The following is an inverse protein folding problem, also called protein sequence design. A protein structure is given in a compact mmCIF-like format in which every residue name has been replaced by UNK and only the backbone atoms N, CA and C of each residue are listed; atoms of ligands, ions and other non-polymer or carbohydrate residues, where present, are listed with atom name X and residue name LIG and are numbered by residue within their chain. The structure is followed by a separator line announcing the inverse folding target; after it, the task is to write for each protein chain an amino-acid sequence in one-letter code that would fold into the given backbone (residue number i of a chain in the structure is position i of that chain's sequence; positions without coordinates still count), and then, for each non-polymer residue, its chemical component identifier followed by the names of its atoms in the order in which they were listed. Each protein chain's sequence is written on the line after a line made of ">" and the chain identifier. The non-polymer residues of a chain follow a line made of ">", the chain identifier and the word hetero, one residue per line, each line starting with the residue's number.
data_IF_973115037623
#
_entry.id   IF_973115037623
#
_cell.length_a   1.000
_cell.length_b   1.000
_cell.length_c   1.000
_cell.angle_alpha   90.00
_cell.angle_beta   90.00
_cell.angle_gamma   90.00
#
_symmetry.space_group_name_H-M   'P 1'
#
loop_
_entity.id
_entity.type
_entity.pdbx_description
1 polymer ?
#
# COMPACT_ATOMS: atom_id res chain seq x y z
N UNK A 1 -27.34 34.40 0.13
CA UNK A 1 -27.78 32.67 0.29
C UNK A 1 -27.34 31.75 -0.32
N UNK A 2 -26.00 31.03 -0.08
CA UNK A 2 -25.02 29.87 -0.39
C UNK A 2 -26.08 28.94 -0.51
N UNK A 3 -26.06 28.84 -2.01
CA UNK A 3 -26.98 27.44 -2.12
C UNK A 3 -26.12 26.12 -2.03
N UNK A 4 -26.63 25.36 -0.73
CA UNK A 4 -26.40 24.07 -0.52
C UNK A 4 -26.02 23.11 -1.73
N UNK A 5 -24.53 23.11 -1.57
CA UNK A 5 -24.46 22.05 -2.65
C UNK A 5 -24.78 20.65 -2.19
N UNK A 6 -25.93 20.14 -3.07
CA UNK A 6 -25.91 19.12 -2.01
C UNK A 6 -25.05 18.37 -2.76
N UNK A 7 -24.56 17.12 -1.55
CA UNK A 7 -23.08 16.39 -1.82
C UNK A 7 -23.83 15.75 -2.72
N UNK A 8 -23.23 15.32 -4.41
CA UNK A 8 -23.56 14.43 -4.94
C UNK A 8 -22.13 13.30 -4.82
N UNK A 9 -22.71 12.18 -4.07
CA UNK A 9 -22.00 10.53 -4.18
C UNK A 9 -21.81 10.70 -5.58
N UNK A 10 -21.01 10.78 -6.41
CA UNK A 10 -20.47 11.03 -7.51
C UNK A 10 -19.48 9.49 -7.80
N UNK A 11 -20.41 8.19 -7.68
CA UNK A 11 -20.29 6.82 -8.32
C UNK A 11 -19.37 7.14 -9.71
N UNK A 12 -18.74 6.72 -9.88
CA UNK A 12 -17.41 6.26 -11.18
C UNK A 12 -16.80 4.85 -11.71
N UNK A 13 -17.07 4.93 -12.57
CA UNK A 13 -16.38 3.67 -13.00
C UNK A 13 -14.55 3.48 -13.87
N UNK A 14 -13.89 2.79 -13.54
CA UNK A 14 -12.52 2.88 -14.39
C UNK A 14 -12.29 1.80 -14.93
N UNK A 15 -12.05 1.60 -16.39
CA UNK A 15 -11.93 0.42 -17.04
C UNK A 15 -10.26 0.12 -17.00
N UNK A 16 -9.32 -0.80 -16.33
CA UNK A 16 -8.32 -0.99 -16.24
C UNK A 16 -7.88 -1.78 -17.57
N UNK A 17 -6.54 -1.81 -17.87
CA UNK A 17 -6.04 -2.39 -19.14
C UNK A 17 -6.87 -3.17 -19.37
N UNK A 18 -6.86 -3.75 -21.06
CA UNK A 18 -7.86 -4.92 -21.86
C UNK A 18 -9.50 -4.69 -21.62
N UNK A 19 -9.87 -3.48 -20.83
CA UNK A 19 -10.79 -4.01 -20.37
C UNK A 19 -12.04 -4.85 -20.34
N UNK A 20 -11.02 -5.80 -19.44
CA UNK A 20 -11.49 -7.31 -18.28
C UNK A 20 -11.81 -7.22 -17.35
N UNK A 21 -11.24 -5.70 -16.94
CA UNK A 21 -11.22 -5.37 -15.03
C UNK A 21 -11.39 -3.79 -14.81
N UNK A 22 -12.75 -4.13 -13.95
CA UNK A 22 -12.96 -2.61 -13.86
C UNK A 22 -12.75 -2.14 -12.16
N UNK A 23 -12.42 -1.01 -11.81
CA UNK A 23 -12.63 -0.33 -10.23
C UNK A 23 -13.97 0.59 -10.92
N UNK A 24 -14.45 0.27 -9.53
CA UNK A 24 -16.08 1.07 -9.13
C UNK A 24 -15.33 2.11 -7.72
N UNK A 25 -15.50 3.43 -8.26
CA UNK A 25 -15.62 4.40 -6.93
C UNK A 25 -17.35 4.73 -6.84
N UNK A 26 -17.72 3.91 -5.75
CA UNK A 26 -18.67 4.76 -4.52
C UNK A 26 -18.15 5.08 -3.30
N UNK A 27 -19.03 4.00 -2.22
CA UNK A 27 -18.98 4.29 -0.80
C UNK A 27 -17.37 3.37 -0.57
N UNK A 28 -17.49 2.35 -1.00
CA UNK A 28 -16.25 1.48 -0.87
C UNK A 28 -15.84 1.90 -2.67
N UNK A 29 -14.66 1.42 -2.82
CA UNK A 29 -13.79 1.02 -4.13
C UNK A 29 -13.56 -0.61 -4.15
N UNK A 30 -13.89 -0.80 -5.23
CA UNK A 30 -14.35 -2.04 -5.20
C UNK A 30 -13.42 -2.75 -7.31
N UNK A 31 -12.53 -3.48 -7.47
CA UNK A 31 -12.47 -4.16 -8.25
C UNK A 31 -13.05 -5.16 -8.50
N UNK A 32 -12.94 -5.00 -9.76
CA UNK A 32 -14.11 -6.47 -10.86
C UNK A 32 -13.24 -7.01 -11.74
N UNK A 33 -13.20 -8.89 -11.36
CA UNK A 33 -13.04 -9.10 -13.01
C UNK A 33 -14.26 -9.11 -13.95
N UNK A 34 -14.89 -9.04 -15.20
CA UNK A 34 -15.64 -8.91 -16.11
C UNK A 34 -16.14 -9.69 -16.85
N UNK A 35 -14.70 -10.79 -17.01
CA UNK A 35 -14.67 -11.46 -17.82
C UNK A 35 -15.65 -12.73 -17.19
N UNK A 36 -15.04 -12.93 -15.52
CA UNK A 36 -15.45 -14.40 -14.83
C UNK A 36 -16.88 -13.76 -13.62
N UNK A 37 -17.01 -12.19 -13.88
CA UNK A 37 -18.73 -11.63 -13.05
C UNK A 37 -18.27 -11.83 -11.71
N UNK A 38 -16.95 -11.73 -11.00
CA UNK A 38 -17.34 -11.53 -9.58
C UNK A 38 -16.24 -10.40 -9.16
N UNK A 39 -16.24 -9.78 -7.86
CA UNK A 39 -15.28 -8.75 -6.84
C UNK A 39 -14.11 -9.74 -7.16
N UNK A 40 -12.99 -9.38 -7.28
CA UNK A 40 -11.80 -9.55 -6.93
C UNK A 40 -11.71 -8.88 -5.69
N UNK A 41 -11.56 -7.83 -5.06
CA UNK A 41 -11.15 -6.78 -4.01
C UNK A 41 -11.70 -6.09 -3.50
N UNK A 42 -12.17 -5.77 -2.47
CA UNK A 42 -12.45 -4.33 -1.70
C UNK A 42 -12.01 -4.08 -1.12
N UNK A 43 -11.78 -2.18 -0.84
CA UNK A 43 -11.49 -1.69 0.08
C UNK A 43 -12.43 -0.30 0.48
N UNK A 44 -13.11 -0.74 2.11
CA UNK A 44 -14.12 -0.05 2.83
C UNK A 44 -12.99 1.01 3.46
N UNK A 45 -12.98 2.20 3.42
CA UNK A 45 -12.79 3.01 4.47
C UNK A 45 -13.36 3.75 5.64
N UNK A 46 -12.91 3.86 6.55
CA UNK A 46 -13.71 4.62 8.16
C UNK A 46 -14.59 5.58 7.63
N UNK A 47 -13.57 6.21 6.70
CA UNK A 47 -14.32 7.77 6.30
C UNK A 47 -14.51 7.91 4.93
N UNK A 48 -15.60 8.35 4.34
CA UNK A 48 -15.83 8.70 3.32
C UNK A 48 -14.96 9.49 2.35
N UNK A 49 -14.63 8.91 0.95
CA UNK A 49 -14.04 9.74 0.10
C UNK A 49 -14.47 10.77 -0.40
N UNK A 50 -13.66 12.02 -0.30
CA UNK A 50 -13.83 13.27 -1.19
C UNK A 50 -13.68 13.24 -2.72
N UNK A 51 -12.47 12.72 -3.10
CA UNK A 51 -12.37 12.36 -4.29
C UNK A 51 -11.46 11.65 -4.50
N UNK A 52 -11.31 10.66 -5.85
CA UNK A 52 -10.79 9.43 -5.92
C UNK A 52 -10.27 9.86 -7.53
N UNK A 53 -8.94 9.26 -7.64
CA UNK A 53 -8.61 9.11 -8.97
C UNK A 53 -7.32 7.78 -9.58
N UNK A 54 -7.38 7.32 -10.38
CA UNK A 54 -7.23 6.45 -11.05
C UNK A 54 -5.65 7.04 -11.34
N UNK A 55 -4.61 6.56 -11.19
CA UNK A 55 -3.01 6.57 -11.93
C UNK A 55 -2.60 5.44 -12.62
N UNK A 56 -0.88 5.66 -12.83
CA UNK A 56 -0.04 4.89 -13.82
C UNK A 56 -0.65 2.99 -14.04
N UNK A 57 -1.50 3.90 -15.24
CA UNK A 57 -1.81 2.80 -15.92
C UNK A 57 -3.36 1.63 -15.27
N UNK A 58 -4.03 2.26 -14.04
CA UNK A 58 -4.45 1.44 -13.57
C UNK A 58 -4.55 0.61 -12.37
N UNK A 59 -2.77 1.09 -11.96
CA UNK A 59 -2.07 0.18 -11.11
C UNK A 59 -2.31 1.17 -9.69
N UNK A 60 -2.76 2.28 -9.61
CA UNK A 60 -2.47 2.83 -8.54
C UNK A 60 -3.72 3.49 -8.33
N UNK A 61 -4.32 4.13 -7.20
CA UNK A 61 -5.42 4.65 -6.84
C UNK A 61 -5.30 5.34 -5.58
N UNK A 62 -5.43 7.42 -6.38
CA UNK A 62 -5.38 7.93 -5.53
C UNK A 62 -6.62 8.64 -4.81
N UNK A 63 -6.92 8.82 -3.23
CA UNK A 63 -7.97 9.04 -2.25
C UNK A 63 -7.72 10.09 -1.45
N UNK A 64 -8.67 10.97 -1.80
CA UNK A 64 -9.15 11.74 -0.69
C UNK A 64 -10.17 11.84 0.62
N UNK A 65 -9.59 11.75 1.51
CA UNK A 65 -10.72 11.76 2.82
C UNK A 65 -11.59 13.18 3.02
N UNK A 66 -12.93 13.02 3.39
CA UNK A 66 -13.52 14.08 3.46
C UNK A 66 -13.22 14.96 4.82
N UNK A 67 -13.06 13.97 6.01
CA UNK A 67 -13.44 14.46 7.46
C UNK A 67 -11.75 15.16 7.82
N UNK A 68 -10.52 14.56 6.83
CA UNK A 68 -8.92 14.90 7.15
C UNK A 68 -8.73 15.65 6.21
N UNK A 69 -7.47 16.55 6.27
CA UNK A 69 -6.55 16.65 4.68
C UNK A 69 -5.60 15.85 4.67
N UNK A 70 -5.96 14.38 4.91
CA UNK A 70 -5.31 13.09 4.52
C UNK A 70 -5.59 12.47 3.19
N UNK A 71 -4.38 11.85 2.55
CA UNK A 71 -4.62 11.22 0.91
C UNK A 71 -3.65 10.32 1.57
N UNK A 72 -5.33 8.74 0.88
CA UNK A 72 -4.36 7.44 0.73
C UNK A 72 -3.92 6.84 -0.36
N UNK A 73 -3.21 6.01 -0.57
CA UNK A 73 -3.08 5.40 -1.67
C UNK A 73 -3.00 3.69 -1.77
N UNK A 74 -4.40 3.25 -2.77
CA UNK A 74 -4.31 1.85 -2.93
C UNK A 74 -3.64 1.62 -4.11
N UNK A 75 -2.70 0.60 -4.15
CA UNK A 75 -1.88 0.08 -4.92
C UNK A 75 -2.40 -1.45 -5.57
N UNK A 76 -2.89 -1.66 -6.20
CA UNK A 76 -3.20 -2.98 -6.86
C UNK A 76 -1.62 -3.85 -6.98
N UNK A 77 -2.13 -4.81 -6.10
CA UNK A 77 -0.83 -6.32 -6.61
C UNK A 77 -1.71 -7.24 -6.89
N UNK A 78 -0.72 -8.23 -7.41
CA UNK A 78 -0.63 -9.24 -8.46
C UNK A 78 0.67 -10.10 -8.27
N UNK A 79 0.23 -11.20 -7.84
CA UNK A 79 1.29 -12.36 -7.86
C UNK A 79 2.30 -11.95 -8.80
N UNK A 80 1.64 -11.93 -10.25
CA UNK A 80 2.35 -11.29 -11.50
C UNK A 80 3.02 -9.89 -11.60
N UNK A 81 2.59 -9.02 -10.68
CA UNK A 81 3.10 -7.74 -10.83
C UNK A 81 4.14 -7.46 -9.96
N UNK A 82 5.35 -7.27 -10.98
CA UNK A 82 6.94 -7.50 -10.06
C UNK A 82 6.63 -5.69 -9.32
N UNK A 83 6.87 -6.37 -7.90
CA UNK A 83 7.30 -4.96 -7.20
C UNK A 83 8.14 -4.33 -7.59
N UNK A 84 9.21 -4.69 -8.68
CA UNK A 84 9.76 -3.82 -8.74
C UNK A 84 9.44 -2.86 -9.75
N UNK A 85 8.62 -3.09 -10.27
CA UNK A 85 8.06 -1.54 -11.31
C UNK A 85 7.79 -0.46 -11.07
N UNK A 86 7.70 -0.21 -9.45
CA UNK A 86 6.97 0.53 -8.56
C UNK A 86 7.66 0.55 -7.38
N UNK A 87 8.28 1.82 -7.52
CA UNK A 87 9.02 3.18 -6.17
C UNK A 87 9.38 2.40 -5.20
N UNK A 88 10.59 0.92 -5.31
CA UNK A 88 11.48 0.99 -4.11
C UNK A 88 12.04 1.97 -3.53
N UNK A 89 12.03 3.05 -4.55
CA UNK A 89 12.48 4.89 -3.77
C UNK A 89 11.83 5.32 -2.88
N UNK A 90 10.42 5.53 -3.21
CA UNK A 90 9.41 6.10 -2.50
C UNK A 90 8.92 5.87 -0.86
N UNK A 91 9.53 4.62 -0.10
CA UNK A 91 8.94 4.06 0.75
C UNK A 91 9.92 3.43 1.22
N UNK A 92 10.74 3.91 2.34
CA UNK A 92 12.54 2.66 2.55
C UNK A 92 11.93 1.75 3.39
N UNK A 93 12.49 0.85 2.87
CA UNK A 93 12.53 -0.54 3.96
C UNK A 93 11.36 -1.50 4.80
N UNK A 94 10.98 -2.04 4.33
CA UNK A 94 10.32 -3.32 5.17
C UNK A 94 11.16 -4.30 4.76
N UNK A 95 12.46 -4.59 4.01
CA UNK A 95 13.13 -5.64 4.21
C UNK A 95 14.48 -5.88 4.64
N UNK A 96 14.65 -5.55 6.07
CA UNK A 96 15.09 -6.14 6.50
C UNK A 96 14.33 -6.72 8.42
N UNK A 97 13.66 -7.76 7.81
CA UNK A 97 12.84 -8.59 9.06
C UNK A 97 14.86 -8.74 10.36
N UNK A 98 14.78 -8.03 10.94
CA UNK A 98 15.94 -8.16 12.16
C UNK A 98 14.65 -8.41 13.37
N UNK A 99 14.19 -9.45 13.54
CA UNK A 99 13.28 -9.66 14.22
C UNK A 99 14.28 -9.74 15.84
N UNK A 100 13.67 -8.60 16.22
CA UNK A 100 13.68 -8.13 17.84
C UNK A 100 13.93 -9.04 18.54
N UNK A 101 15.71 -9.38 19.40
CA UNK A 101 16.37 -9.77 20.48
C UNK A 101 16.12 -11.11 21.20
N UNK A 102 17.19 -11.74 20.36
CA UNK A 102 17.91 -12.91 20.99
C UNK A 102 18.89 -12.36 20.84
N UNK A 103 20.03 -12.05 22.25
CA UNK A 103 21.03 -12.13 22.09
C UNK A 103 21.34 -13.75 22.47
N UNK A 104 22.24 -13.99 21.76
CA UNK A 104 23.01 -15.46 21.75
C UNK A 104 24.02 -14.93 22.43
N UNK A 105 23.93 -15.35 24.08
CA UNK A 105 25.56 -15.41 25.13
C UNK A 105 26.17 -16.22 24.08
N UNK A 106 27.75 -16.00 23.38
CA UNK A 106 28.42 -17.05 23.23
C UNK A 106 29.50 -16.39 24.70
N UNK A 107 29.28 -17.20 25.52
CA UNK A 107 30.52 -17.80 26.51
C UNK A 107 31.33 -18.52 25.03
N UNK A 108 32.45 -17.36 25.31
CA UNK A 108 33.50 -18.19 24.52
C UNK A 108 34.83 -17.85 26.01
N UNK A 109 34.82 -19.38 26.64
CA UNK A 109 36.01 -19.57 27.75
C UNK A 109 36.96 -20.40 26.18
N UNK A 110 37.88 -19.58 26.56
CA UNK A 110 39.02 -20.39 26.38
C UNK A 110 40.15 -19.17 26.02
N UNK A 111 41.46 -19.95 26.85
CA UNK A 111 42.64 -19.96 27.60
C UNK A 111 43.57 -19.53 26.43
N UNK A 112 44.78 -19.12 26.86
CA UNK A 112 46.40 -19.19 26.77
C UNK A 112 47.14 -17.94 26.35
N UNK A 113 48.05 -17.83 27.67
CA UNK A 113 49.65 -17.06 27.14
C UNK A 113 49.62 -15.96 26.71
N UNK A 114 50.68 -15.67 27.74
CA UNK A 114 52.16 -14.95 27.92
C UNK A 114 52.25 -14.10 26.21
N UNK A 115 52.84 -12.62 26.44
CA UNK A 115 54.73 -12.28 26.31
C UNK A 115 54.48 -10.98 27.01
N UNK A 116 55.38 -10.51 27.65
CA UNK A 116 56.53 -9.30 27.79
C UNK A 116 55.93 -7.74 27.94
N UNK A 117 56.06 -7.04 28.86
CA UNK A 117 56.86 -6.42 29.55
C UNK A 117 57.09 -4.99 29.08
N UNK A 118 56.82 -3.64 29.72
CA UNK A 118 57.32 -2.52 29.72
C UNK A 118 56.90 -1.86 31.11
N UNK A 119 56.73 -1.38 32.05
CA UNK A 119 58.58 -0.19 32.39
C UNK A 119 59.15 -0.67 33.72
#
# INVERSE_FOLDING_TARGET
>A
MRRGAGKHHTTSVFLAKSATKAILFAHEISLWDLENEYVISKFTPDVPFSCCTVAMDGRLIIAGLRDAPRVVTLRLMSRDLNASQYGRVALGDAAESKMFGEKEEIDSESSEDEMSGVE
#
